data_IF_796065334950
#
_entry.id   IF_796065334950
#
_cell.length_a   1.000
_cell.length_b   1.000
_cell.length_c   1.000
_cell.angle_alpha   90.00
_cell.angle_beta   90.00
_cell.angle_gamma   90.00
#
_symmetry.space_group_name_H-M   'P 1'
#
loop_
_entity.id
_entity.type
_entity.pdbx_description
1 polymer ?
#
# COMPACT_ATOMS: atom_id res chain seq x y z
N UNK A 1 5.11 -6.01 2.55
CA UNK A 1 5.74 -5.97 1.19
C UNK A 1 5.11 -7.38 -0.12
N UNK A 2 5.22 -8.07 0.99
CA UNK A 2 4.82 -9.24 0.28
C UNK A 2 3.39 -9.77 -0.32
N UNK A 3 2.58 -9.29 0.58
CA UNK A 3 0.95 -9.03 -0.17
C UNK A 3 1.04 -7.94 -1.18
N UNK A 4 1.82 -7.26 -1.24
CA UNK A 4 1.92 -6.01 -2.69
C UNK A 4 2.23 -6.73 -3.98
N UNK A 5 3.18 -7.52 -3.64
CA UNK A 5 4.05 -8.37 -4.53
C UNK A 5 3.59 -9.30 -5.29
N UNK A 6 2.55 -9.99 -4.11
CA UNK A 6 1.27 -11.28 -4.60
C UNK A 6 0.63 -10.60 -5.32
N UNK A 7 -0.10 -9.41 -5.17
CA UNK A 7 -0.94 -8.54 -5.97
C UNK A 7 -0.57 -8.39 -6.87
N UNK A 8 0.60 -7.85 -7.21
CA UNK A 8 1.39 -7.16 -8.39
C UNK A 8 1.40 -8.38 -9.43
N UNK A 9 1.89 -9.53 -9.20
CA UNK A 9 2.53 -10.21 -9.55
C UNK A 9 0.72 -11.19 -10.55
N UNK A 10 0.13 -11.64 -9.38
CA UNK A 10 -1.39 -12.29 -9.56
C UNK A 10 -2.11 -11.08 -10.84
N UNK A 11 -2.02 -9.91 -10.82
CA UNK A 11 -2.45 -8.78 -11.60
C UNK A 11 -1.97 -9.01 -12.87
N UNK A 12 0.04 -8.96 -13.02
CA UNK A 12 0.29 -9.01 -14.27
C UNK A 12 -0.04 -10.46 -15.03
N UNK A 13 -0.16 -11.53 -14.19
CA UNK A 13 -0.33 -12.82 -15.01
C UNK A 13 -1.98 -12.56 -15.82
N UNK A 14 -2.59 -12.14 -14.78
CA UNK A 14 -3.90 -12.22 -15.19
C UNK A 14 -4.37 -11.03 -16.19
N UNK A 15 -3.59 -9.98 -15.86
CA UNK A 15 -3.86 -9.21 -17.03
C UNK A 15 -3.28 -9.31 -18.61
N UNK A 16 -2.09 -9.85 -18.36
CA UNK A 16 -1.16 -10.65 -19.60
C UNK A 16 -2.35 -11.11 -20.48
N UNK A 17 -2.77 -12.36 -19.97
CA UNK A 17 -3.56 -13.48 -20.08
C UNK A 17 -5.10 -12.54 -20.44
N UNK A 18 -5.58 -11.76 -19.75
CA UNK A 18 -6.87 -10.77 -19.96
C UNK A 18 -6.64 -9.83 -21.33
N UNK A 19 -5.49 -9.68 -21.26
CA UNK A 19 -5.04 -8.55 -22.81
C UNK A 19 -5.12 -9.35 -23.79
N UNK A 20 -4.38 -10.66 -24.55
CA UNK A 20 -5.42 -11.19 -25.41
C UNK A 20 -6.16 -12.06 -25.85
N UNK A 21 -7.54 -12.27 -24.43
CA UNK A 21 -8.46 -12.71 -24.65
C UNK A 21 -9.80 -11.84 -24.28
N UNK A 22 -9.37 -10.53 -24.63
CA UNK A 22 -10.43 -9.78 -24.39
C UNK A 22 -10.77 -8.52 -25.42
N UNK A 23 -11.81 -7.90 -25.86
CA UNK A 23 -11.60 -7.20 -26.77
C UNK A 23 -12.31 -5.82 -26.27
N UNK A 24 -13.06 -4.91 -26.83
CA UNK A 24 -13.08 -3.66 -26.42
C UNK A 24 -12.47 -3.34 -24.93
N UNK A 25 -13.37 -2.28 -24.66
CA UNK A 25 -12.78 -1.56 -22.84
C UNK A 25 -11.85 -2.34 -21.92
N UNK A 26 -12.76 -3.66 -22.13
CA UNK A 26 -11.49 -5.21 -21.11
C UNK A 26 -10.29 -5.11 -21.68
N UNK A 27 -10.29 -4.77 -23.09
CA UNK A 27 -8.66 -5.68 -23.24
C UNK A 27 -7.63 -4.04 -22.55
N UNK A 28 -8.12 -3.17 -22.99
CA UNK A 28 -7.64 -1.81 -22.13
C UNK A 28 -7.18 -1.91 -20.62
N UNK A 29 -8.78 -2.45 -20.01
CA UNK A 29 -8.71 -2.25 -18.43
C UNK A 29 -7.46 -3.62 -18.43
N UNK A 30 -7.08 -4.62 -19.09
CA UNK A 30 -6.18 -5.52 -18.76
C UNK A 30 -4.68 -5.07 -18.86
N UNK A 31 -4.85 -4.48 -20.32
CA UNK A 31 -3.55 -3.75 -20.16
C UNK A 31 -2.77 -2.69 -19.21
N UNK A 32 -3.92 -1.55 -18.80
CA UNK A 32 -3.57 -0.89 -17.55
C UNK A 32 -3.25 -1.49 -16.40
N UNK A 33 -4.18 -3.12 -16.00
CA UNK A 33 -3.57 -3.17 -14.80
C UNK A 33 -2.15 -4.31 -14.82
N UNK A 34 -1.84 -4.59 -16.15
CA UNK A 34 -0.84 -4.87 -16.00
C UNK A 34 0.65 -3.70 -16.13
N UNK A 35 0.13 -2.66 -16.85
CA UNK A 35 1.28 -1.87 -16.55
C UNK A 35 1.19 -1.14 -14.88
N UNK A 36 0.10 -1.24 -14.55
CA UNK A 36 0.33 -0.33 -12.85
C UNK A 36 0.75 -1.30 -12.21
N UNK A 37 0.86 -2.56 -12.39
CA UNK A 37 1.30 -3.70 -11.75
C UNK A 37 2.86 -4.08 -11.60
N UNK A 38 3.39 -3.72 -12.83
CA UNK A 38 4.48 -3.63 -12.90
C UNK A 38 5.22 -2.50 -12.23
N UNK A 39 4.85 -1.67 -11.97
CA UNK A 39 5.39 -0.30 -11.08
C UNK A 39 4.82 -0.55 -9.67
N UNK A 40 3.87 -1.59 -9.00
CA UNK A 40 3.68 -2.12 -7.88
C UNK A 40 4.50 -3.48 -7.14
N UNK A 41 4.93 -3.99 -8.40
CA UNK A 41 6.55 -5.09 -8.39
C UNK A 41 7.72 -4.54 -7.74
N UNK A 42 7.85 -2.99 -8.78
CA UNK A 42 9.11 -2.67 -8.39
C UNK A 42 8.67 -2.03 -7.27
N UNK A 43 8.43 -1.28 -6.59
CA UNK A 43 7.58 -0.63 -5.46
C UNK A 43 7.61 -1.72 -4.16
N UNK A 44 7.42 -3.40 -4.69
CA UNK A 44 7.52 -3.83 -3.44
C UNK A 44 8.75 -4.53 -3.31
N UNK A 45 9.46 -5.10 -4.74
CA UNK A 45 10.69 -5.35 -4.50
C UNK A 45 11.58 -4.51 -3.53
N UNK A 46 11.68 -3.03 -3.85
CA UNK A 46 12.53 -2.30 -3.25
C UNK A 46 12.55 -1.81 -1.96
N UNK A 47 10.96 -2.31 -1.29
CA UNK A 47 10.62 -1.99 0.00
C UNK A 47 10.74 -3.31 0.94
N UNK A 48 11.44 -4.35 -0.06
CA UNK A 48 11.40 -5.52 0.25
C UNK A 48 12.74 -5.43 1.02
N UNK A 49 13.77 -4.89 0.31
CA UNK A 49 15.02 -4.75 0.25
C UNK A 49 15.40 -3.96 1.35
N UNK A 50 14.68 -2.70 1.49
CA UNK A 50 15.00 -1.55 2.14
C UNK A 50 14.51 -1.88 3.64
N UNK A 51 13.65 -2.67 3.91
CA UNK A 51 13.08 -3.82 5.19
C UNK A 51 14.30 -4.59 5.42
N UNK A 52 14.86 -5.38 4.97
CA UNK A 52 16.15 -6.14 5.23
C UNK A 52 17.35 -5.64 5.90
N UNK A 53 17.48 -4.30 5.37
CA UNK A 53 18.53 -3.74 5.89
C UNK A 53 18.26 -3.03 6.91
N UNK A 54 17.04 -3.11 7.92
CA UNK A 54 16.82 -2.27 8.91
C UNK A 54 17.66 -3.06 9.87
N UNK A 55 18.26 -1.85 11.12
CA UNK A 55 19.37 -1.87 11.75
C UNK A 55 18.38 -2.73 13.13
N UNK A 56 18.70 -3.62 13.73
CA UNK A 56 18.14 -4.10 15.05
C UNK A 56 18.21 -3.61 16.18
N UNK A 57 20.08 -3.09 16.07
CA UNK A 57 20.42 -2.13 17.27
C UNK A 57 19.84 -0.90 17.61
N UNK A 58 18.49 0.07 17.22
CA UNK A 58 18.47 0.77 16.60
C UNK A 58 17.93 1.48 18.37
N UNK A 59 17.91 2.31 19.08
CA UNK A 59 17.87 2.42 20.48
C UNK A 59 16.20 2.44 20.06
N UNK A 60 15.15 2.64 21.39
CA UNK A 60 13.90 2.73 21.42
C UNK A 60 13.32 4.38 21.12
N UNK A 61 13.81 5.04 21.15
CA UNK A 61 13.82 6.83 20.37
C UNK A 61 14.00 6.64 18.58
N UNK A 62 15.14 6.59 18.39
CA UNK A 62 15.15 6.21 16.94
C UNK A 62 14.00 4.96 16.43
N UNK A 63 13.64 4.09 16.56
CA UNK A 63 12.98 3.07 16.27
C UNK A 63 11.48 3.65 16.17
N UNK A 64 10.83 4.32 17.34
CA UNK A 64 9.72 5.76 17.70
C UNK A 64 9.94 6.73 16.34
N UNK A 65 10.97 6.70 15.86
CA UNK A 65 11.25 7.91 14.88
C UNK A 65 10.35 7.50 13.49
N UNK A 66 11.20 6.16 13.36
CA UNK A 66 11.18 5.27 12.09
C UNK A 66 9.57 4.91 11.63
N UNK A 67 8.95 4.50 12.77
CA UNK A 67 7.50 3.90 12.70
C UNK A 67 6.53 5.40 12.23
N UNK A 68 6.71 6.63 13.15
CA UNK A 68 5.66 7.74 12.64
C UNK A 68 6.34 8.20 11.44
N UNK A 69 7.39 8.56 11.21
CA UNK A 69 7.98 8.41 9.83
C UNK A 69 7.09 7.46 8.30
N UNK A 70 6.81 6.57 8.81
CA UNK A 70 6.66 5.81 8.08
C UNK A 70 4.90 5.53 8.17
N UNK A 71 4.44 5.84 9.06
CA UNK A 71 2.93 6.25 9.48
C UNK A 71 2.71 7.66 8.32
N UNK A 72 3.11 8.64 8.78
CA UNK A 72 3.30 10.08 7.66
C UNK A 72 2.85 9.50 6.07
N UNK A 73 4.38 8.34 5.54
CA UNK A 73 4.24 8.10 4.56
C UNK A 73 3.08 7.40 4.01
N UNK A 74 2.65 6.39 4.93
CA UNK A 74 1.09 5.49 4.51
C UNK A 74 0.24 6.93 4.42
N UNK A 75 0.19 7.51 5.21
CA UNK A 75 -1.21 8.55 5.39
C UNK A 75 -1.20 9.64 4.06
N UNK A 76 -0.38 10.01 3.71
CA UNK A 76 0.47 10.37 2.34
C UNK A 76 0.15 9.59 1.21
N UNK A 77 0.27 8.04 1.13
CA UNK A 77 -0.02 7.47 -0.01
C UNK A 77 -1.54 7.10 -0.03
N UNK A 78 -2.34 7.23 1.00
CA UNK A 78 -3.79 6.78 1.03
C UNK A 78 -4.45 8.10 0.76
N UNK A 79 -4.04 9.19 0.97
CA UNK A 79 -4.61 10.79 0.30
C UNK A 79 -4.29 10.43 -1.40
N UNK A 80 -3.10 10.17 -1.81
CA UNK A 80 -2.98 9.57 -3.36
C UNK A 80 -3.59 8.93 -4.04
N UNK A 81 -3.85 7.75 -3.54
CA UNK A 81 -4.51 6.51 -3.63
C UNK A 81 -6.34 7.02 -3.78
N UNK A 82 -6.87 7.80 -3.19
CA UNK A 82 -8.30 8.56 -3.05
C UNK A 82 -8.41 9.68 -4.45
N UNK A 83 -6.75 10.19 -4.68
CA UNK A 83 -6.77 10.84 -6.30
C UNK A 83 -6.63 9.86 -7.28
N UNK A 84 -5.83 8.80 -6.98
CA UNK A 84 -6.23 7.78 -8.17
C UNK A 84 -7.69 7.23 -8.37
N UNK A 85 -8.16 6.85 -7.17
CA UNK A 85 -9.19 5.93 -7.22
C UNK A 85 -10.24 7.85 -8.42
N UNK A 86 -10.28 8.97 -8.19
CA UNK A 86 -11.03 10.28 -7.81
C UNK A 86 -10.88 10.45 -9.87
N UNK A 87 -9.70 9.92 -10.08
CA UNK A 87 -8.95 10.29 -11.22
C UNK A 87 -9.51 9.19 -12.17
N UNK A 88 -9.30 8.07 -12.10
CA UNK A 88 -9.78 6.73 -12.23
C UNK A 88 -11.13 6.77 -12.58
N UNK A 89 -12.32 7.01 -11.88
CA UNK A 89 -13.75 7.00 -11.81
C UNK A 89 -14.06 8.47 -12.68
N UNK A 90 -13.42 9.15 -13.16
CA UNK A 90 -13.78 10.37 -14.30
C UNK A 90 -12.97 9.84 -15.09
N UNK A 91 -11.88 9.55 -15.73
CA UNK A 91 -11.56 8.58 -17.27
C UNK A 91 -12.58 7.36 -17.54
N UNK A 92 -13.36 7.15 -16.66
CA UNK A 92 -14.18 5.81 -16.89
C UNK A 92 -15.55 6.84 -17.38
N UNK A 93 -16.02 7.84 -16.84
CA UNK A 93 -17.04 8.50 -17.05
C UNK A 93 -16.91 9.14 -18.29
N UNK A 94 -15.88 9.90 -18.51
CA UNK A 94 -15.11 10.54 -19.75
C UNK A 94 -15.11 9.55 -20.96
N UNK A 95 -14.92 7.92 -20.84
CA UNK A 95 -15.36 6.91 -21.29
C UNK A 95 -16.25 6.54 -22.13
N UNK A 96 -17.19 6.41 -21.25
CA UNK A 96 -18.87 6.10 -21.59
C UNK A 96 -19.19 7.28 -21.94
N UNK A 97 -18.68 8.86 -21.60
CA UNK A 97 -19.37 9.83 -22.59
C UNK A 97 -19.24 9.77 -24.21
N UNK A 98 -17.30 9.47 -24.28
CA UNK A 98 -17.17 9.64 -25.59
C UNK A 98 -17.01 8.46 -26.66
N UNK A 99 -17.44 7.33 -25.80
CA UNK A 99 -17.76 6.38 -26.45
C UNK A 99 -16.24 5.38 -26.66
N UNK A 100 -15.21 5.97 -25.57
CA UNK A 100 -14.21 5.72 -25.70
C UNK A 100 -13.50 4.40 -24.83
N UNK A 101 -13.67 3.00 -25.43
CA UNK A 101 -13.21 1.95 -25.04
C UNK A 101 -11.85 2.14 -24.13
N UNK A 102 -10.85 2.95 -24.81
CA UNK A 102 -9.61 2.63 -23.39
C UNK A 102 -9.99 3.40 -22.68
N UNK A 103 -10.54 4.51 -22.42
CA UNK A 103 -10.32 5.48 -21.59
C UNK A 103 -11.64 4.86 -20.33
N UNK A 104 -12.52 4.09 -20.77
CA UNK A 104 -13.29 3.50 -20.30
C UNK A 104 -12.62 2.32 -19.19
N UNK A 105 -11.45 1.63 -19.77
CA UNK A 105 -11.03 0.81 -19.89
C UNK A 105 -9.82 0.78 -18.66
N UNK A 106 -8.92 2.17 -18.98
CA UNK A 106 -8.08 2.68 -17.73
C UNK A 106 -8.75 3.14 -16.93
N UNK A 107 -9.81 3.97 -16.98
CA UNK A 107 -10.42 4.34 -15.72
C UNK A 107 -10.56 3.47 -15.07
N UNK A 108 -11.63 1.91 -15.31
CA UNK A 108 -11.79 0.80 -14.36
C UNK A 108 -10.50 0.21 -13.99
N UNK A 109 -9.34 0.05 -14.16
CA UNK A 109 -8.18 -0.47 -14.24
C UNK A 109 -7.95 0.70 -12.69
N UNK A 110 -7.35 2.11 -13.21
CA UNK A 110 -6.99 2.83 -12.01
C UNK A 110 -7.94 2.55 -10.79
N UNK A 111 -9.60 2.69 -10.69
CA UNK A 111 -9.93 2.56 -9.54
C UNK A 111 -10.12 1.32 -9.20
N UNK A 112 -9.41 0.27 -9.50
CA UNK A 112 -9.65 -1.22 -8.69
C UNK A 112 -8.24 -1.28 -8.21
N UNK A 113 -7.30 -0.71 -8.86
CA UNK A 113 -5.59 -0.33 -8.32
C UNK A 113 -5.42 0.32 -7.28
N UNK A 114 -6.46 1.76 -7.29
CA UNK A 114 -6.14 2.55 -6.51
C UNK A 114 -6.77 2.47 -4.99
N UNK A 115 -8.12 1.45 -4.86
CA UNK A 115 -8.81 1.04 -4.34
C UNK A 115 -8.11 -0.21 -3.32
N UNK A 116 -7.53 -0.90 -4.15
CA UNK A 116 -6.56 -2.04 -3.44
C UNK A 116 -5.57 -1.15 -2.40
N UNK A 117 -4.51 -0.35 -2.96
CA UNK A 117 -3.44 0.05 -2.40
C UNK A 117 -4.10 1.01 -1.53
N UNK A 118 -5.21 1.66 -1.42
CA UNK A 118 -5.84 2.64 -0.04
C UNK A 118 -6.19 1.73 0.99
N UNK A 119 -6.60 0.31 0.50
CA UNK A 119 -7.43 -0.95 1.62
C UNK A 119 -6.02 -1.24 2.21
N UNK A 120 -4.69 -1.31 1.65
CA UNK A 120 -3.18 -1.96 1.73
C UNK A 120 -2.51 -0.76 2.79
N UNK A 121 -2.67 -0.09 2.54
CA UNK A 121 -1.89 1.53 3.12
C UNK A 121 -3.07 1.76 4.34
N UNK A 122 -4.16 1.68 4.75
CA UNK A 122 -4.80 1.95 5.38
C UNK A 122 -4.90 0.69 6.76
N UNK A 123 -4.74 -0.91 5.90
CA UNK A 123 -4.26 -1.61 6.84
C UNK A 123 -3.32 -1.89 7.30
N UNK A 124 -1.99 -1.60 7.01
CA UNK A 124 -0.51 -1.17 7.04
C UNK A 124 -0.63 -0.36 8.31
N UNK A 125 -1.23 0.99 7.68
CA UNK A 125 -1.18 2.05 9.21
C UNK A 125 -2.13 1.47 10.63
N UNK A 126 -3.21 0.59 10.32
CA UNK A 126 -3.84 0.56 11.44
C UNK A 126 -2.80 -0.76 12.22
N UNK A 127 -2.17 -1.34 11.63
CA UNK A 127 -1.81 -2.49 12.39
C UNK A 127 -0.51 -1.70 12.88
N UNK A 128 0.29 -0.89 12.32
CA UNK A 128 1.60 -0.19 13.30
C UNK A 128 1.07 0.63 14.51
N UNK A 129 -0.23 1.10 14.28
CA UNK A 129 -0.33 1.97 15.42
C UNK A 129 -0.80 0.38 16.37
N UNK A 130 -1.37 -0.01 16.42
CA UNK A 130 -1.77 -1.37 17.38
C UNK A 130 -0.02 -1.78 18.14
N UNK A 131 0.80 -1.62 17.46
CA UNK A 131 1.49 -1.94 17.62
C UNK A 131 2.49 -1.85 18.42
N UNK A 132 2.77 0.06 17.95
CA UNK A 132 3.30 1.40 18.85
C UNK A 132 2.64 1.24 19.96
N UNK A 133 0.98 1.40 20.43
CA UNK A 133 0.29 1.49 21.51
C UNK A 133 0.79 0.27 22.31
N UNK A 134 1.05 -0.85 22.02
CA UNK A 134 1.43 -2.03 22.91
C UNK A 134 2.81 -1.93 23.06
N UNK A 135 3.89 -1.04 22.40
CA UNK A 135 4.72 -0.90 23.28
C UNK A 135 4.92 0.41 23.74
N UNK A 136 4.48 1.63 23.88
CA UNK A 136 4.11 2.07 24.69
C UNK A 136 3.58 1.74 26.20
N UNK A 137 2.78 1.07 25.89
CA UNK A 137 2.14 0.48 27.34
C UNK A 137 2.74 -0.32 28.01
N UNK A 138 3.84 -1.57 27.54
CA UNK A 138 5.08 -1.71 27.97
C UNK A 138 6.14 -0.65 28.85
N UNK A 139 6.47 0.19 28.19
CA UNK A 139 7.72 1.18 28.42
C UNK A 139 6.90 1.61 29.96
N UNK A 140 5.62 1.95 29.62
CA UNK A 140 5.03 2.69 31.39
C UNK A 140 5.29 1.58 32.19
N UNK A 141 5.48 0.06 32.57
CA UNK A 141 5.64 -0.59 33.67
C UNK A 141 6.69 -0.35 34.16
N UNK A 142 7.98 -0.19 33.35
CA UNK A 142 9.28 0.37 34.45
C UNK A 142 9.19 1.48 35.23
N UNK A 143 8.62 1.27 36.41
CA UNK A 143 8.65 2.33 37.53
C UNK A 143 9.86 1.92 38.28
N UNK A 144 10.74 3.18 38.02
CA UNK A 144 11.77 3.60 39.01
C UNK A 144 11.13 3.83 40.27
N UNK A 145 11.50 2.53 41.35
CA UNK A 145 10.94 3.21 42.82
C UNK A 145 12.52 3.51 43.72
N UNK A 146 12.72 4.63 43.59
CA UNK A 146 13.80 5.31 44.53
C UNK A 146 15.01 4.22 44.95
N UNK A 147 14.92 2.68 45.00
CA UNK A 147 15.87 1.87 45.47
C UNK A 147 16.01 0.76 44.88
N UNK A 148 15.38 0.98 43.35
CA UNK A 148 15.49 -0.03 42.13
C UNK A 148 14.57 -0.08 41.51
N UNK A 149 14.44 -0.92 39.94
CA UNK A 149 13.64 -1.56 39.22
C UNK A 149 12.63 -2.76 39.43
N UNK A 150 11.14 -2.43 39.82
CA UNK A 150 10.21 -3.27 39.14
C UNK A 150 9.73 -3.06 38.28
N UNK A 151 10.23 -4.92 37.89
CA UNK A 151 9.06 -5.39 36.52
C UNK A 151 7.98 -5.74 37.00
N UNK A 152 6.71 -5.38 36.36
CA UNK A 152 5.49 -6.08 36.40
C UNK A 152 5.44 -6.71 35.34
N UNK A 153 5.60 -8.32 35.29
CA UNK A 153 4.99 -8.50 34.19
C UNK A 153 3.50 -9.00 34.05
#
# INVERSE_FOLDING_TARGET
MIVLGSWATSNIISGTIGYYRSDNSSKYFHQMNTAWNLVNLGIAGFGYNGASEIDLSLGYEAALDKMQSFDKLLLINSGLDLLYIGSGAWLWDQGIDTSSERLTGYGKSIVLQGSFLLLFDISLYLIHRRHAKNLGERSTQLTFTGNGFLLSF
#
